data_IF_970422023355
#
_entry.id   IF_970422023355
#
_cell.length_a   1.000
_cell.length_b   1.000
_cell.length_c   1.000
_cell.angle_alpha   90.00
_cell.angle_beta   90.00
_cell.angle_gamma   90.00
#
_symmetry.space_group_name_H-M   'P 1'
#
loop_
_entity.id
_entity.type
_entity.pdbx_description
1 polymer ?
#
# COMPACT_ATOMS: atom_id res chain seq x y z
N UNK A 1 4.64 3.71 -11.50
CA UNK A 1 4.39 4.28 -10.26
C UNK A 1 3.24 5.15 -10.02
N UNK A 2 2.35 5.14 -9.37
CA UNK A 2 1.14 5.77 -8.63
C UNK A 2 1.25 6.40 -7.68
N UNK A 3 0.32 7.40 -8.06
CA UNK A 3 0.42 8.44 -6.70
C UNK A 3 -1.18 8.44 -6.15
N UNK A 4 -1.36 8.79 -4.82
CA UNK A 4 -3.09 8.89 -4.71
C UNK A 4 -3.46 10.39 -4.84
N UNK A 5 -4.86 10.16 -4.76
CA UNK A 5 -5.87 9.15 -4.06
C UNK A 5 -5.80 7.95 -5.89
N UNK A 6 -5.33 6.93 -5.23
CA UNK A 6 -5.85 5.42 -6.28
C UNK A 6 -6.51 4.33 -4.99
N UNK A 7 -7.33 4.18 -5.77
CA UNK A 7 -7.76 2.48 -4.68
C UNK A 7 -7.32 1.41 -5.15
N UNK A 8 -6.56 0.21 -4.47
CA UNK A 8 -6.26 -0.84 -4.07
C UNK A 8 -7.21 -1.78 -3.93
N UNK A 9 -7.88 -2.41 -5.15
CA UNK A 9 -8.44 -3.76 -4.38
C UNK A 9 -8.38 -5.13 -3.74
N UNK A 10 -8.07 -5.41 -2.70
CA UNK A 10 -7.48 -6.53 -2.97
C UNK A 10 -8.14 -8.08 -3.23
N UNK A 11 -9.76 -7.63 -2.49
CA UNK A 11 -10.60 -8.53 -2.95
C UNK A 11 -12.13 -7.37 -2.61
N UNK A 12 -12.92 -8.16 -2.50
CA UNK A 12 -14.98 -7.46 -2.71
C UNK A 12 -14.49 -6.66 -1.46
N UNK A 13 -13.98 -7.17 -0.18
CA UNK A 13 -14.15 -6.77 0.83
C UNK A 13 -12.86 -5.73 1.51
N UNK A 14 -11.36 -5.99 1.03
CA UNK A 14 -10.31 -5.16 1.43
C UNK A 14 -10.29 -4.08 0.21
N UNK A 15 -9.93 -2.99 0.63
CA UNK A 15 -9.74 -2.11 -0.21
C UNK A 15 -8.99 -0.93 0.78
N UNK A 16 -7.55 -0.55 0.15
CA UNK A 16 -6.90 -0.03 0.47
C UNK A 16 -5.94 1.45 -0.32
N UNK A 17 -6.07 2.58 0.26
CA UNK A 17 -5.71 3.60 -0.32
C UNK A 17 -4.23 4.67 -0.26
N UNK A 18 -3.20 3.44 -0.34
CA UNK A 18 -1.77 3.94 -0.43
C UNK A 18 -1.70 5.16 -1.13
N UNK A 19 -0.22 5.80 0.23
CA UNK A 19 -0.01 7.03 -0.62
C UNK A 19 0.43 7.09 -2.33
N UNK A 20 1.70 5.76 -2.36
CA UNK A 20 2.33 5.69 -3.38
C UNK A 20 2.45 3.67 -3.80
N UNK A 21 2.01 3.75 -5.14
CA UNK A 21 2.03 2.39 -5.40
C UNK A 21 3.18 2.17 -6.43
N UNK A 22 3.89 0.86 -6.51
CA UNK A 22 4.06 0.51 -7.36
C UNK A 22 3.91 -1.01 -8.35
N UNK A 23 3.67 -0.59 -9.72
CA UNK A 23 3.26 -1.94 -10.19
C UNK A 23 4.38 -2.24 -11.47
N UNK A 24 4.99 -3.34 -10.98
CA UNK A 24 5.70 -3.89 -12.06
C UNK A 24 4.95 -4.12 -13.50
N UNK A 25 5.76 -4.03 -14.83
CA UNK A 25 4.72 -4.47 -16.09
C UNK A 25 4.84 -5.70 -16.18
N UNK A 26 5.26 -6.91 -15.28
CA UNK A 26 5.05 -7.82 -15.45
C UNK A 26 3.84 -8.48 -14.28
N UNK A 27 3.39 -7.39 -13.51
CA UNK A 27 2.52 -7.59 -12.47
C UNK A 27 1.59 -8.43 -13.19
N UNK A 28 0.45 -9.18 -12.93
CA UNK A 28 -0.70 -9.46 -12.92
C UNK A 28 -2.10 -9.09 -12.51
N UNK A 29 -1.68 -7.62 -11.28
CA UNK A 29 -2.87 -6.75 -11.36
C UNK A 29 -3.59 -6.12 -12.40
N UNK A 30 -5.00 -5.97 -12.43
CA UNK A 30 -4.88 -4.99 -13.61
C UNK A 30 -5.57 -3.85 -13.13
N UNK A 31 -4.96 -2.69 -14.24
CA UNK A 31 -4.46 -1.28 -13.46
C UNK A 31 -5.79 -0.75 -14.47
N UNK A 32 -7.41 0.12 -13.69
CA UNK A 32 -7.63 1.38 -14.38
C UNK A 32 -7.36 2.36 -13.83
N UNK A 33 -8.24 3.49 -14.06
CA UNK A 33 -7.59 5.16 -14.41
C UNK A 33 -7.91 5.43 -12.90
N UNK A 34 -8.37 4.49 -11.88
CA UNK A 34 -8.89 5.23 -10.25
C UNK A 34 -9.03 4.18 -9.63
N UNK A 35 -8.55 3.06 -10.11
CA UNK A 35 -8.33 1.76 -9.20
C UNK A 35 -7.72 0.39 -9.72
N UNK A 36 -6.39 -0.20 -9.04
CA UNK A 36 -5.95 -1.15 -9.00
C UNK A 36 -6.59 -2.78 -8.69
N UNK A 37 -6.62 -3.33 -9.36
CA UNK A 37 -7.30 -4.86 -8.85
C UNK A 37 -6.33 -5.84 -8.33
N UNK A 38 -6.17 -6.24 -7.60
CA UNK A 38 -4.67 -7.53 -7.18
C UNK A 38 -4.04 -6.63 -6.63
N UNK A 39 -3.09 -7.83 -6.01
CA UNK A 39 -1.75 -7.05 -5.48
C UNK A 39 -0.96 -6.57 -5.70
N UNK A 40 -0.32 -4.93 -6.00
CA UNK A 40 1.20 -4.21 -6.58
C UNK A 40 1.69 -4.93 -6.19
N UNK A 41 3.12 -4.78 -6.65
CA UNK A 41 4.53 -5.03 -5.92
C UNK A 41 4.71 -4.30 -5.04
N UNK A 42 4.43 -2.80 -4.79
CA UNK A 42 4.97 -2.01 -3.64
C UNK A 42 3.92 -0.85 -3.48
N UNK A 43 3.42 -1.39 -1.54
CA UNK A 43 2.92 -0.03 -1.54
C UNK A 43 3.37 0.83 -0.49
N UNK A 44 3.34 1.77 -0.43
CA UNK A 44 4.33 2.64 0.57
C UNK A 44 2.89 3.53 1.11
N UNK A 45 3.19 4.07 2.78
CA UNK A 45 2.03 4.91 3.10
C UNK A 45 2.82 5.99 3.95
N UNK A 46 2.84 7.27 4.24
CA UNK A 46 3.42 8.36 4.77
C UNK A 46 2.58 8.28 5.92
N UNK A 47 2.96 8.10 7.06
CA UNK A 47 2.63 8.61 8.50
C UNK A 47 2.21 10.13 8.33
N UNK A 48 1.34 10.19 8.84
CA UNK A 48 0.57 11.82 9.03
C UNK A 48 0.74 11.81 10.73
N UNK A 49 0.76 13.17 11.36
CA UNK A 49 0.93 13.36 12.91
C UNK A 49 -0.94 12.94 13.54
N UNK A 50 -1.40 12.33 12.68
CA UNK A 50 -3.47 12.17 12.71
C UNK A 50 -3.77 10.39 13.02
N UNK A 51 -2.21 10.11 12.35
CA UNK A 51 -2.21 9.00 12.09
C UNK A 51 -1.91 7.33 13.22
N UNK A 52 -2.57 6.39 14.02
CA UNK A 52 -2.29 5.62 14.75
C UNK A 52 -1.71 4.63 14.42
N UNK A 53 -0.48 4.60 15.13
CA UNK A 53 0.88 3.34 14.86
C UNK A 53 -0.16 1.98 14.56
N UNK A 54 -0.44 1.81 15.20
CA UNK A 54 -1.55 0.27 15.22
C UNK A 54 -2.34 0.08 14.40
N UNK A 55 -2.55 1.12 13.13
CA UNK A 55 -3.58 1.02 11.87
C UNK A 55 -2.57 0.41 10.84
N UNK A 56 -1.35 0.83 10.96
CA UNK A 56 -0.16 0.38 9.73
C UNK A 56 0.24 -0.63 9.72
N UNK A 57 0.54 -1.49 11.31
CA UNK A 57 0.54 -2.71 11.45
C UNK A 57 -0.84 -3.34 11.27
N UNK A 58 -2.12 -3.20 11.29
CA UNK A 58 -3.06 -3.69 10.24
C UNK A 58 -2.93 -3.81 9.18
N UNK A 59 -2.77 -2.54 8.37
CA UNK A 59 -2.24 -3.03 6.76
C UNK A 59 -1.32 -3.37 6.98
N UNK A 60 -0.53 -4.07 7.55
CA UNK A 60 0.75 -4.28 7.18
C UNK A 60 0.04 -6.24 6.97
N UNK A 61 -0.48 -6.51 7.87
CA UNK A 61 -1.25 -7.92 7.63
C UNK A 61 -1.85 -8.18 6.99
N UNK A 62 -3.07 -7.17 6.55
CA UNK A 62 -3.61 -7.02 4.80
C UNK A 62 -2.91 -7.04 4.27
N UNK A 63 -2.02 -6.65 3.88
CA UNK A 63 -0.68 -6.90 2.42
C UNK A 63 -0.45 -8.18 2.75
N UNK A 64 0.47 -8.52 3.51
CA UNK A 64 1.21 -9.85 3.71
C UNK A 64 -0.27 -11.04 3.57
N UNK A 65 -1.44 -10.99 3.65
CA UNK A 65 -2.33 -11.64 3.13
C UNK A 65 -2.62 -11.87 1.90
N UNK A 66 -2.59 -10.42 1.29
CA UNK A 66 -2.61 -10.65 -0.27
C UNK A 66 -1.46 -10.88 -0.90
N UNK A 67 -0.76 -11.55 -0.54
CA UNK A 67 0.67 -11.40 -1.16
C UNK A 67 1.30 -9.84 -1.63
N UNK A 68 0.91 -8.69 -1.22
CA UNK A 68 1.78 -7.73 -1.90
C UNK A 68 3.26 -7.49 -1.05
N UNK A 69 4.45 -8.09 -2.25
CA UNK A 69 5.89 -8.71 -2.20
C UNK A 69 6.43 -7.33 -0.93
N UNK A 70 6.18 -6.19 -1.09
CA UNK A 70 6.83 -5.07 -0.08
C UNK A 70 5.82 -4.11 0.52
N UNK A 71 5.76 -3.58 1.73
CA UNK A 71 5.13 -2.71 2.32
C UNK A 71 5.81 -1.70 3.01
N UNK A 72 6.17 -0.44 2.69
CA UNK A 72 6.66 0.59 3.17
C UNK A 72 6.08 1.70 4.30
N UNK A 73 6.56 1.78 5.30
CA UNK A 73 6.24 2.87 6.21
C UNK A 73 6.77 4.32 6.71
N UNK A 74 7.05 5.32 6.30
CA UNK A 74 7.61 6.44 5.94
C UNK A 74 7.19 7.68 7.11
N UNK A 75 8.04 7.61 8.19
CA UNK A 75 7.37 8.44 8.94
C UNK A 75 8.61 9.77 9.12
N UNK A 76 7.55 10.73 8.47
CA UNK A 76 8.75 11.78 8.24
C UNK A 76 9.09 12.84 9.48
N UNK A 77 8.09 12.71 10.93
CA UNK A 77 8.11 13.65 11.43
C UNK A 77 9.34 12.89 12.87
N UNK A 78 9.54 11.49 12.50
CA UNK A 78 10.45 11.08 13.59
C UNK A 78 11.43 10.25 12.40
N UNK A 79 11.55 11.21 11.37
CA UNK A 79 12.82 10.06 10.15
C UNK A 79 12.79 9.07 10.09
N UNK A 80 11.66 8.26 9.70
CA UNK A 80 12.08 6.54 10.06
C UNK A 80 11.93 6.06 8.61
N UNK A 81 12.33 4.85 8.35
CA UNK A 81 11.66 4.13 7.37
C UNK A 81 11.36 2.58 7.40
N UNK A 82 9.93 2.15 7.63
CA UNK A 82 10.22 0.54 7.51
C UNK A 82 10.17 -0.11 6.77
N UNK A 83 10.44 -1.33 6.06
CA UNK A 83 10.72 -1.90 4.91
C UNK A 83 10.18 -3.32 5.38
N UNK A 84 8.86 -3.76 4.61
CA UNK A 84 8.33 -4.82 5.05
C UNK A 84 8.69 -5.83 3.89
N UNK A 85 9.37 -6.83 4.00
CA UNK A 85 9.54 -7.65 2.62
C UNK A 85 8.23 -8.93 2.92
#
# INVERSE_FOLDING_TARGET
>A
IFLAPLDVKLDDKNVAQPDIIYLSKTNSANNDENIIVGAPDLVLEVVSPYSVRRDYYAKLKMYEKFKVPEYWIVDPANKTLEIYL
#
